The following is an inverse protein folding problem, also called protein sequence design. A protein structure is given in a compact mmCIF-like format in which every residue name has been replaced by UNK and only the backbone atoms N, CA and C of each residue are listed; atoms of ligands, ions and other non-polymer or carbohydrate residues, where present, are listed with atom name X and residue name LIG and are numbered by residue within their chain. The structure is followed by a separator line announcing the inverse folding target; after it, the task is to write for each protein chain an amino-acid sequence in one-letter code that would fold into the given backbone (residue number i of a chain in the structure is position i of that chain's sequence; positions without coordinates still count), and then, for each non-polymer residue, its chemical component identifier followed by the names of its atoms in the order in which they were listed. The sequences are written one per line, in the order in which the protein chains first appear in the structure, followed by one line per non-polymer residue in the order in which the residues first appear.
data_IF_405522797750
#
_entry.id   IF_405522797750
#
_cell.length_a   1.000
_cell.length_b   1.000
_cell.length_c   1.000
_cell.angle_alpha   90.00
_cell.angle_beta   90.00
_cell.angle_gamma   90.00
#
_symmetry.space_group_name_H-M   'P 1'
#
loop_
_entity.id
_entity.type
_entity.pdbx_description
1 polymer ?
#
# COMPACT_ATOMS: atom_id res chain seq x y z
N UNK A 1 -3.51 -46.34 -31.26
CA UNK A 1 -3.28 -44.78 -31.57
C UNK A 1 -2.84 -44.39 -29.67
N UNK A 2 -1.26 -44.23 -29.82
CA UNK A 2 -1.00 -44.11 -28.53
C UNK A 2 -0.34 -42.22 -28.65
N UNK A 3 -0.11 -42.03 -29.96
CA UNK A 3 0.88 -40.68 -30.33
C UNK A 3 0.55 -39.20 -29.46
N UNK A 4 -0.86 -39.28 -29.90
CA UNK A 4 -1.92 -37.79 -29.83
C UNK A 4 -1.95 -37.57 -28.42
N UNK A 5 -1.38 -38.48 -27.40
CA UNK A 5 -1.78 -38.06 -25.72
C UNK A 5 -0.30 -37.59 -25.42
N UNK A 6 0.91 -37.61 -25.88
CA UNK A 6 2.17 -37.24 -25.73
C UNK A 6 2.87 -35.43 -25.94
N UNK A 7 2.40 -35.59 -27.13
CA UNK A 7 2.47 -34.50 -27.63
C UNK A 7 2.03 -32.96 -27.18
N UNK A 8 0.27 -33.36 -26.16
CA UNK A 8 -0.32 -32.45 -25.85
C UNK A 8 0.21 -31.96 -24.15
N UNK A 9 0.90 -33.11 -23.90
CA UNK A 9 1.19 -33.28 -22.38
C UNK A 9 2.74 -32.69 -22.16
N UNK A 10 3.67 -32.71 -23.34
CA UNK A 10 4.77 -32.14 -23.58
C UNK A 10 4.79 -31.04 -23.95
N UNK A 11 3.45 -30.33 -24.69
CA UNK A 11 2.89 -28.98 -24.91
C UNK A 11 3.07 -27.77 -23.86
N UNK A 12 1.79 -28.86 -22.66
CA UNK A 12 1.48 -28.17 -21.43
C UNK A 12 2.64 -27.76 -20.52
N UNK A 13 3.16 -29.17 -20.81
CA UNK A 13 4.43 -28.60 -19.70
C UNK A 13 5.75 -27.75 -19.93
N UNK A 14 5.91 -27.35 -21.02
CA UNK A 14 6.98 -26.50 -21.59
C UNK A 14 5.76 -25.31 -21.16
N UNK A 15 4.98 -25.36 -21.66
CA UNK A 15 4.22 -23.88 -21.27
C UNK A 15 3.80 -23.10 -20.06
N UNK A 16 3.73 -24.45 -19.31
CA UNK A 16 4.22 -24.06 -17.77
C UNK A 16 5.14 -23.64 -17.41
N UNK A 17 6.51 -24.45 -17.57
CA UNK A 17 7.60 -24.38 -17.25
C UNK A 17 8.02 -22.33 -17.99
N UNK A 18 7.51 -22.31 -19.01
CA UNK A 18 7.96 -20.71 -19.60
C UNK A 18 7.05 -19.52 -18.61
N UNK A 19 5.92 -20.26 -18.25
CA UNK A 19 4.95 -19.31 -17.24
C UNK A 19 5.38 -19.53 -16.08
N UNK A 20 6.07 -20.32 -15.48
CA UNK A 20 6.45 -20.07 -14.34
C UNK A 20 8.19 -19.43 -14.12
N UNK A 21 9.01 -19.45 -15.07
CA UNK A 21 9.73 -19.11 -15.29
C UNK A 21 9.99 -17.14 -15.95
N UNK A 22 8.93 -16.73 -16.82
CA UNK A 22 8.41 -15.54 -16.67
C UNK A 22 8.12 -14.71 -15.38
N UNK A 23 7.44 -15.05 -14.91
CA UNK A 23 6.75 -14.92 -13.61
C UNK A 23 8.26 -14.88 -12.34
N UNK A 24 8.88 -16.02 -12.26
CA UNK A 24 10.19 -16.08 -11.22
C UNK A 24 10.84 -14.20 -11.72
N UNK A 25 11.38 -14.11 -13.64
CA UNK A 25 11.68 -12.97 -13.74
C UNK A 25 10.98 -12.05 -13.70
N UNK A 26 9.80 -11.68 -13.45
CA UNK A 26 9.23 -10.64 -13.00
C UNK A 26 8.99 -10.27 -12.22
N UNK A 27 8.67 -11.35 -11.24
CA UNK A 27 9.01 -10.64 -9.77
C UNK A 27 10.42 -10.43 -9.24
N UNK A 28 11.54 -10.71 -9.28
CA UNK A 28 12.86 -10.48 -8.75
C UNK A 28 12.94 -8.97 -9.38
N UNK A 29 12.46 -8.44 -10.83
CA UNK A 29 12.60 -6.84 -11.17
C UNK A 29 11.05 -5.65 -10.16
N UNK A 30 10.54 -6.66 -9.89
CA UNK A 30 9.68 -6.16 -9.08
C UNK A 30 10.02 -5.90 -7.65
N UNK A 31 10.70 -7.13 -6.98
CA UNK A 31 11.60 -7.32 -5.99
C UNK A 31 12.50 -5.90 -6.47
N UNK A 32 13.36 -6.00 -6.63
CA UNK A 32 14.11 -4.82 -6.82
C UNK A 32 13.77 -3.53 -7.10
N UNK A 33 12.84 -2.79 -7.80
CA UNK A 33 12.12 -1.94 -7.91
C UNK A 33 11.25 -1.77 -6.44
N UNK A 34 11.01 -2.08 -5.39
CA UNK A 34 10.37 -2.24 -4.52
C UNK A 34 11.08 -1.73 -3.46
N UNK A 35 12.80 -2.46 -3.55
CA UNK A 35 13.84 -2.86 -2.78
C UNK A 35 14.19 -1.16 -2.91
N UNK A 36 14.42 -0.63 -4.48
CA UNK A 36 15.13 0.43 -4.97
C UNK A 36 14.19 1.64 -4.59
N UNK A 37 13.03 1.25 -4.05
CA UNK A 37 11.91 2.37 -4.11
C UNK A 37 12.03 3.16 -2.24
N UNK A 38 12.37 1.45 -1.10
CA UNK A 38 12.85 1.88 0.28
C UNK A 38 14.31 2.61 0.34
N UNK A 39 14.76 2.19 -0.72
CA UNK A 39 16.80 2.77 -0.64
C UNK A 39 16.24 4.26 -0.93
N UNK A 40 15.63 4.44 -2.04
CA UNK A 40 15.35 6.04 -2.10
C UNK A 40 15.08 6.36 -1.50
N UNK A 41 14.03 6.21 -0.85
CA UNK A 41 13.00 7.00 0.13
C UNK A 41 13.94 7.15 1.86
N UNK A 42 14.61 6.14 2.02
CA UNK A 42 15.69 6.31 3.21
C UNK A 42 17.06 7.19 3.00
N UNK A 43 17.61 6.96 2.11
CA UNK A 43 19.21 7.83 1.35
C UNK A 43 18.46 9.31 1.07
N UNK A 44 17.19 9.53 0.78
CA UNK A 44 16.73 10.82 0.36
C UNK A 44 16.46 11.61 1.50
N UNK A 45 16.06 10.77 2.56
CA UNK A 45 15.63 11.44 3.88
C UNK A 45 17.03 11.73 4.83
N UNK A 46 17.91 11.04 4.58
CA UNK A 46 19.36 10.89 4.92
C UNK A 46 19.87 12.39 4.54
N UNK A 47 19.86 12.25 3.58
CA UNK A 47 20.81 13.17 2.44
C UNK A 47 20.33 14.93 3.00
N UNK A 48 18.69 15.06 3.11
CA UNK A 48 17.94 16.13 3.83
C UNK A 48 18.46 16.25 5.13
N UNK A 49 18.77 15.29 6.67
CA UNK A 49 18.91 16.12 7.17
C UNK A 49 20.61 16.14 7.03
N UNK A 50 21.58 15.47 6.61
CA UNK A 50 22.74 16.13 6.36
C UNK A 50 23.16 17.56 5.87
N UNK A 51 21.93 17.59 4.73
CA UNK A 51 22.02 19.33 4.55
C UNK A 51 21.18 20.35 5.58
N UNK A 52 20.54 20.09 6.32
CA UNK A 52 20.06 20.83 7.58
C UNK A 52 21.19 20.91 8.32
N UNK A 53 21.73 19.76 8.37
CA UNK A 53 23.03 19.95 9.52
C UNK A 53 24.07 20.96 9.20
N UNK A 54 24.80 20.82 7.80
CA UNK A 54 25.64 21.84 7.01
C UNK A 54 24.85 23.05 7.37
N UNK A 55 23.66 23.58 7.15
CA UNK A 55 23.62 24.67 6.70
C UNK A 55 22.88 25.29 8.88
N UNK A 56 23.57 24.61 9.58
CA UNK A 56 22.90 25.18 10.83
C UNK A 56 21.51 24.96 11.31
N UNK A 57 20.84 24.38 10.41
CA UNK A 57 19.35 24.28 10.41
C UNK A 57 18.28 23.43 11.13
N UNK A 58 19.68 22.05 11.31
CA UNK A 58 18.88 20.87 12.17
C UNK A 58 18.13 20.77 13.33
N UNK A 59 17.95 22.31 13.50
CA UNK A 59 17.22 22.47 15.08
C UNK A 59 15.51 22.07 14.27
N UNK A 60 15.30 22.13 13.41
CA UNK A 60 14.00 22.54 12.66
C UNK A 60 13.64 20.79 12.12
N UNK A 61 14.69 20.02 12.32
CA UNK A 61 13.94 18.64 11.79
C UNK A 61 14.12 17.88 13.53
N UNK A 62 14.74 18.41 14.13
CA UNK A 62 14.24 17.65 15.42
C UNK A 62 13.79 18.32 16.37
N UNK A 63 13.20 19.45 16.03
CA UNK A 63 12.09 20.48 16.95
C UNK A 63 10.71 19.01 17.00
N UNK A 64 9.95 19.19 18.11
CA UNK A 64 8.63 18.41 18.11
C UNK A 64 7.97 19.29 17.45
N UNK A 65 7.98 20.46 16.71
CA UNK A 65 7.31 21.06 15.46
C UNK A 65 7.55 20.90 14.21
N UNK A 66 7.02 20.08 13.22
CA UNK A 66 6.86 19.86 12.19
C UNK A 66 7.03 21.58 11.51
N UNK A 67 8.44 21.87 10.93
CA UNK A 67 7.76 23.30 9.84
C UNK A 67 7.39 22.92 8.74
N UNK A 68 7.40 24.05 8.14
CA UNK A 68 6.42 23.84 7.23
C UNK A 68 7.12 23.46 5.90
N UNK A 69 8.99 23.97 5.86
CA UNK A 69 10.00 22.93 5.30
C UNK A 69 9.91 21.32 5.28
N UNK A 70 9.49 20.96 6.55
CA UNK A 70 9.70 19.70 6.41
C UNK A 70 8.54 19.10 5.78
N UNK A 71 7.36 19.51 5.68
CA UNK A 71 5.93 19.10 5.07
C UNK A 71 6.68 19.06 3.66
N UNK A 72 7.30 20.44 3.02
CA UNK A 72 8.00 20.42 1.43
C UNK A 72 9.05 18.96 1.41
N UNK A 73 9.84 18.75 1.91
CA UNK A 73 10.49 17.72 2.20
C UNK A 73 10.07 16.67 2.12
N UNK A 74 9.13 16.03 2.67
CA UNK A 74 8.54 15.24 2.61
C UNK A 74 7.49 14.77 1.37
N UNK A 75 6.97 15.88 0.75
CA UNK A 75 6.31 15.40 -0.57
C UNK A 75 7.26 15.09 -1.36
N UNK A 76 8.73 16.13 -1.36
CA UNK A 76 9.66 15.53 -2.05
C UNK A 76 10.41 14.32 -2.34
N UNK A 77 10.34 13.93 -1.06
CA UNK A 77 11.31 12.51 -0.87
C UNK A 77 9.94 11.19 -1.32
N UNK A 78 8.87 11.70 -0.73
CA UNK A 78 7.61 10.78 -1.39
C UNK A 78 7.39 10.73 -2.83
N UNK A 79 8.02 11.72 -3.51
CA UNK A 79 7.57 11.60 -5.06
C UNK A 79 9.19 11.26 -5.65
N UNK A 80 10.21 11.73 -5.32
CA UNK A 80 11.19 11.50 -6.16
C UNK A 80 11.55 9.39 -5.74
N UNK A 81 11.38 9.48 -4.39
CA UNK A 81 11.13 8.28 -4.24
C UNK A 81 10.18 6.79 -5.27
N UNK A 82 9.46 7.40 -5.53
CA UNK A 82 8.88 6.76 -6.61
C UNK A 82 9.03 7.14 -7.78
N UNK A 83 9.43 7.71 -8.33
CA UNK A 83 9.51 8.46 -9.65
C UNK A 83 11.01 6.98 -9.89
N UNK A 84 11.95 7.92 -9.53
CA UNK A 84 13.11 7.24 -9.78
C UNK A 84 13.60 5.80 -10.17
N UNK A 85 12.69 4.74 -9.03
CA UNK A 85 12.70 3.50 -9.33
C UNK A 85 12.23 3.27 -10.15
N UNK A 86 10.73 4.01 -10.58
CA UNK A 86 9.66 3.15 -11.38
C UNK A 86 10.40 4.07 -12.78
N UNK A 87 10.85 4.59 -13.42
CA UNK A 87 11.78 5.12 -14.26
C UNK A 87 12.66 4.24 -14.67
N UNK A 88 13.63 3.38 -13.89
CA UNK A 88 14.76 2.62 -14.50
C UNK A 88 14.03 1.35 -14.54
N UNK A 89 12.77 0.93 -13.84
CA UNK A 89 11.96 -0.51 -13.53
C UNK A 89 11.29 -0.43 -15.05
N UNK A 90 10.45 0.59 -15.15
CA UNK A 90 9.83 0.63 -16.74
C UNK A 90 10.47 0.49 -18.34
N UNK A 91 11.73 1.28 -17.73
CA UNK A 91 12.43 1.42 -18.99
C UNK A 91 13.82 -0.21 -18.87
N UNK A 92 14.04 -0.59 -17.74
CA UNK A 92 14.54 -2.12 -17.70
C UNK A 92 13.38 -3.44 -18.48
N UNK A 93 12.28 -3.13 -17.75
CA UNK A 93 11.61 -4.29 -18.08
C UNK A 93 10.72 -4.34 -19.46
N UNK A 94 10.84 -3.10 -20.15
CA UNK A 94 10.36 -3.09 -21.80
C UNK A 94 9.00 -3.17 -21.35
N UNK A 95 8.43 -2.31 -20.46
CA UNK A 95 6.82 -2.57 -20.33
C UNK A 95 6.65 -0.87 -20.94
N UNK A 96 5.24 -0.66 -21.21
CA UNK A 96 4.72 0.39 -21.69
C UNK A 96 3.96 0.62 -20.22
N UNK A 97 3.53 2.25 -19.67
CA UNK A 97 3.18 2.51 -18.73
C UNK A 97 1.55 2.07 -19.00
N UNK A 98 0.93 1.97 -20.13
CA UNK A 98 -0.05 1.82 -20.51
C UNK A 98 -0.70 0.37 -20.50
N UNK A 99 0.18 -0.23 -20.74
CA UNK A 99 0.37 -1.83 -20.30
C UNK A 99 0.25 -2.40 -18.96
N UNK A 100 0.26 -1.54 -18.14
CA UNK A 100 0.58 -1.79 -16.54
C UNK A 100 -0.33 -1.32 -15.85
N UNK A 101 -0.85 -0.11 -16.21
CA UNK A 101 -1.28 1.40 -15.44
C UNK A 101 -2.89 1.36 -16.11
N UNK A 102 -3.70 1.33 -15.79
CA UNK A 102 -5.08 1.71 -16.12
C UNK A 102 -5.41 2.62 -15.17
N UNK A 103 -6.27 3.49 -15.78
CA UNK A 103 -6.85 4.62 -14.97
C UNK A 103 -8.51 4.78 -15.98
N UNK A 104 -9.19 3.74 -16.28
CA UNK A 104 -10.28 3.81 -17.08
C UNK A 104 -11.19 4.27 -16.14
N UNK A 105 -12.06 5.52 -16.64
CA UNK A 105 -13.86 6.06 -16.02
C UNK A 105 -14.41 5.08 -15.51
N UNK A 106 -14.37 5.42 -13.79
CA UNK A 106 -15.49 4.22 -13.28
C UNK A 106 -16.91 5.44 -13.08
N UNK A 107 -18.28 4.65 -13.35
CA UNK A 107 -19.01 5.02 -13.49
C UNK A 107 -19.05 5.68 -12.22
N UNK A 108 -20.04 6.69 -11.83
CA UNK A 108 -20.17 7.72 -10.54
C UNK A 108 -21.31 6.65 -9.58
N UNK A 109 -22.30 5.67 -10.02
CA UNK A 109 -23.27 4.71 -9.31
C UNK A 109 -22.07 3.33 -9.07
N UNK A 110 -21.48 3.36 -9.27
CA UNK A 110 -20.32 1.81 -8.86
C UNK A 110 -19.27 2.64 -8.21
N UNK A 111 -18.87 3.63 -7.92
CA UNK A 111 -17.44 4.67 -6.96
C UNK A 111 -18.24 5.15 -5.82
N UNK A 112 -19.46 5.49 -5.54
CA UNK A 112 -19.60 5.61 -4.16
C UNK A 112 -20.00 4.84 -3.57
N UNK A 113 -20.24 3.37 -3.79
CA UNK A 113 -20.85 2.14 -2.95
C UNK A 113 -19.25 1.65 -2.51
N UNK A 114 -18.32 1.62 -3.79
CA UNK A 114 -17.02 1.63 -3.37
C UNK A 114 -16.29 2.09 -2.48
N UNK A 115 -16.71 3.50 -2.52
CA UNK A 115 -16.02 4.10 -1.67
C UNK A 115 -16.39 3.74 0.35
N UNK A 116 -17.59 3.66 -0.21
CA UNK A 116 -18.22 3.07 1.34
C UNK A 116 -17.72 1.83 1.41
N UNK A 117 -17.77 0.89 0.72
CA UNK A 117 -17.27 -0.45 1.51
C UNK A 117 -15.67 -0.28 1.78
N UNK A 118 -14.71 0.57 1.23
CA UNK A 118 -13.28 0.56 1.06
C UNK A 118 -13.02 1.63 2.51
N UNK A 119 -13.63 2.39 2.74
CA UNK A 119 -14.05 3.07 3.62
C UNK A 119 -14.54 1.95 5.12
N UNK A 120 -15.59 1.25 4.98
CA UNK A 120 -15.94 0.53 5.86
C UNK A 120 -14.60 -1.03 6.15
N UNK A 121 -14.05 -1.17 5.13
CA UNK A 121 -13.12 -1.96 5.24
C UNK A 121 -11.70 -1.53 6.17
N UNK A 122 -11.00 -0.28 5.67
CA UNK A 122 -10.24 0.33 6.14
C UNK A 122 -10.55 0.81 8.28
N UNK A 123 -11.55 0.95 8.46
CA UNK A 123 -12.10 1.07 9.57
C UNK A 123 -12.05 -0.36 10.53
N UNK A 124 -12.20 -1.55 9.72
CA UNK A 124 -12.86 -2.63 10.82
C UNK A 124 -10.78 -3.01 10.42
N UNK A 125 -10.12 -2.86 9.40
CA UNK A 125 -8.61 -2.81 10.12
C UNK A 125 -8.07 -2.43 10.83
N UNK A 126 -8.42 -0.64 10.77
CA UNK A 126 -8.33 0.18 11.97
C UNK A 126 -8.33 -0.34 13.31
N UNK A 127 -9.39 -0.84 13.47
CA UNK A 127 -9.83 -1.55 14.83
C UNK A 127 -8.92 -2.63 14.85
N UNK A 128 -8.72 -3.89 13.84
CA UNK A 128 -8.52 -4.83 14.26
C UNK A 128 -6.80 -4.50 14.75
N UNK A 129 -6.21 -3.98 14.11
CA UNK A 129 -4.42 -3.54 14.30
C UNK A 129 -4.49 -2.88 15.54
N UNK A 130 -5.50 -1.87 15.90
CA UNK A 130 -5.53 -1.61 17.32
C UNK A 130 -5.25 -2.67 18.36
N UNK A 131 -6.13 -3.52 18.38
CA UNK A 131 -6.20 -4.87 19.00
C UNK A 131 -4.65 -5.04 18.82
N UNK A 132 -4.04 -5.47 17.99
CA UNK A 132 -3.10 -6.20 17.94
C UNK A 132 -1.96 -5.33 18.43
N UNK A 133 -2.00 -3.81 18.34
CA UNK A 133 -1.09 -3.26 18.70
C UNK A 133 -0.77 -3.38 20.46
N UNK A 134 -2.46 -3.06 21.14
CA UNK A 134 -2.59 -3.00 22.40
C UNK A 134 -1.49 -4.16 22.80
N UNK A 135 -1.90 -5.70 22.34
CA UNK A 135 -1.10 -6.98 22.91
C UNK A 135 0.20 -6.87 22.55
N UNK A 136 0.47 -6.00 21.69
CA UNK A 136 2.12 -5.81 21.41
C UNK A 136 2.60 -5.37 22.73
N UNK A 137 2.00 -4.20 23.00
CA UNK A 137 2.36 -3.63 24.11
C UNK A 137 2.44 -3.86 25.61
N UNK A 138 1.59 -5.26 25.82
CA UNK A 138 1.42 -5.91 26.85
C UNK A 138 2.71 -6.85 27.32
N UNK A 139 3.25 -7.13 25.99
CA UNK A 139 4.66 -8.33 25.30
C UNK A 139 5.47 -6.84 26.17
N UNK A 140 5.59 -5.60 26.47
CA UNK A 140 6.53 -4.38 26.16
C UNK A 140 7.15 -4.18 25.01
N UNK A 141 6.48 -3.95 23.83
CA UNK A 141 6.79 -3.70 22.41
C UNK A 141 6.10 -2.84 22.39
N UNK A 142 6.33 -1.93 21.76
CA UNK A 142 6.33 -0.61 21.26
C UNK A 142 7.33 -0.46 20.26
N UNK A 143 6.57 0.59 18.84
CA UNK A 143 6.89 1.57 17.81
C UNK A 143 7.62 2.30 18.10
N UNK A 144 9.23 2.78 18.00
CA UNK A 144 9.83 3.65 18.32
C UNK A 144 9.29 4.91 16.99
N UNK A 145 8.88 4.64 16.28
CA UNK A 145 8.56 5.17 15.33
C UNK A 145 7.14 6.57 15.95
N UNK A 146 7.83 7.53 15.87
CA UNK A 146 6.92 8.94 16.44
C UNK A 146 5.39 9.34 15.75
N UNK A 147 4.43 8.99 16.21
CA UNK A 147 3.15 9.55 15.29
C UNK A 147 3.55 10.96 14.92
N UNK A 148 2.14 11.33 13.79
CA UNK A 148 1.60 12.49 13.20
C UNK A 148 1.82 13.60 13.93
N UNK A 149 3.18 14.49 14.77
CA UNK A 149 2.39 14.99 15.48
C UNK A 149 2.68 16.89 14.57
N UNK A 150 1.64 17.93 14.60
CA UNK A 150 1.49 18.63 14.52
C UNK A 150 2.33 20.26 15.04
N UNK A 151 3.25 20.60 14.17
CA UNK A 151 4.34 21.27 15.12
C UNK A 151 3.46 23.05 14.98
N UNK A 152 3.10 23.47 14.23
CA UNK A 152 2.26 24.94 14.21
C UNK A 152 0.79 24.51 13.52
N UNK A 153 0.02 25.12 14.32
CA UNK A 153 -1.91 24.99 13.87
C UNK A 153 -1.80 26.19 12.61
N UNK A 154 -1.07 26.65 12.25
CA UNK A 154 -1.52 28.02 11.03
C UNK A 154 -1.84 26.96 9.66
N UNK A 155 -2.60 27.60 8.73
CA UNK A 155 -3.69 27.18 7.90
C UNK A 155 -2.79 26.96 6.61
N UNK A 156 -1.60 27.21 7.20
CA UNK A 156 -0.47 26.72 5.73
C UNK A 156 0.11 25.53 6.23
N UNK A 157 0.25 24.89 7.42
CA UNK A 157 0.88 23.49 7.46
C UNK A 157 -0.19 22.95 8.01
N UNK A 158 -1.55 23.18 8.45
CA UNK A 158 -2.67 22.23 7.99
C UNK A 158 -2.64 22.01 6.89
N UNK A 159 -2.76 22.53 5.70
CA UNK A 159 -2.94 22.03 4.14
C UNK A 159 -1.62 21.17 3.73
N UNK A 160 -0.57 21.78 3.64
CA UNK A 160 1.06 21.33 3.76
C UNK A 160 0.93 19.85 4.54
N UNK A 161 0.54 19.48 5.93
CA UNK A 161 0.22 18.44 6.32
C UNK A 161 -0.80 17.22 5.45
N UNK A 162 -2.01 17.99 5.02
CA UNK A 162 -2.47 16.83 4.54
C UNK A 162 -2.29 16.62 2.96
N UNK A 163 -1.44 17.66 2.56
CA UNK A 163 -0.97 17.19 1.00
C UNK A 163 -0.41 16.43 1.57
N UNK A 164 0.83 16.63 2.30
CA UNK A 164 2.22 15.73 2.40
C UNK A 164 1.51 14.17 2.90
N UNK A 165 0.87 14.49 3.65
CA UNK A 165 -0.01 12.99 4.71
C UNK A 165 -1.02 12.05 3.96
N UNK A 166 -1.76 12.68 3.15
CA UNK A 166 -3.14 12.24 2.55
C UNK A 166 -2.92 12.00 1.17
N UNK A 167 -2.61 13.43 0.34
CA UNK A 167 -2.98 13.25 -1.58
C UNK A 167 -1.80 12.70 -1.99
N UNK A 168 -0.44 13.30 -1.58
CA UNK A 168 0.99 12.68 -2.00
C UNK A 168 0.69 11.12 -1.88
N UNK A 169 0.92 10.71 -0.74
CA UNK A 169 0.91 9.00 -0.71
C UNK A 169 0.03 8.35 -1.55
N UNK A 170 -1.51 9.05 -1.64
CA UNK A 170 -2.38 8.50 -2.12
C UNK A 170 -2.36 7.77 -3.85
N UNK A 171 -1.13 9.12 -3.99
CA UNK A 171 -0.75 8.75 -5.62
C UNK A 171 0.39 8.11 -5.70
N UNK A 172 1.45 8.43 -4.81
CA UNK A 172 2.69 7.87 -4.91
C UNK A 172 2.47 6.36 -4.70
N UNK A 173 2.06 6.15 -3.56
CA UNK A 173 1.99 4.51 -3.38
C UNK A 173 0.87 3.52 -4.18
N UNK A 174 -0.15 4.42 -4.48
CA UNK A 174 -1.18 3.39 -5.76
C UNK A 174 -0.35 3.59 -7.31
N UNK A 175 0.42 4.48 -7.70
CA UNK A 175 1.24 4.10 -8.58
C UNK A 175 2.20 3.29 -8.53
N UNK A 176 2.92 3.15 -7.36
CA UNK A 176 3.70 2.40 -7.04
C UNK A 176 3.65 0.86 -7.26
N UNK A 177 2.05 0.39 -6.19
CA UNK A 177 1.95 -0.95 -5.64
C UNK A 177 0.49 -1.45 -7.09
N UNK A 178 -0.64 -0.19 -7.23
CA UNK A 178 -1.31 -0.62 -7.82
C UNK A 178 -1.22 -0.53 -9.77
N UNK A 179 -0.78 0.44 -10.18
CA UNK A 179 0.33 0.33 -10.95
C UNK A 179 1.21 -0.45 -11.59
N UNK A 180 2.54 -0.12 -11.01
CA UNK A 180 3.59 -0.94 -11.60
C UNK A 180 3.39 -2.28 -10.76
N UNK A 181 3.49 -2.82 -9.10
CA UNK A 181 3.45 -4.32 -9.09
C UNK A 181 2.44 -5.08 -9.32
N UNK A 182 1.57 -4.37 -8.89
CA UNK A 182 0.11 -5.26 -8.59
C UNK A 182 -0.31 -5.50 -11.07
N UNK A 183 0.00 -4.55 -11.58
CA UNK A 183 -0.78 -4.24 -13.01
C UNK A 183 0.24 -5.70 -13.37
N UNK A 184 2.14 -5.47 -13.64
CA UNK A 184 3.04 -6.08 -13.86
C UNK A 184 2.44 -7.84 -13.83
N UNK A 185 2.22 -8.01 -12.68
CA UNK A 185 1.65 -9.42 -11.70
C UNK A 185 -0.15 -9.94 -12.69
N UNK A 186 -0.79 -9.01 -12.95
CA UNK A 186 -2.33 -9.26 -13.37
C UNK A 186 -2.36 -9.99 -14.43
N UNK A 187 -1.46 -9.94 -15.25
CA UNK A 187 -0.65 -11.12 -16.63
C UNK A 187 -1.23 -12.48 -16.10
N UNK A 188 -0.49 -12.76 -15.18
CA UNK A 188 -0.56 -14.04 -13.68
C UNK A 188 -1.79 -14.65 -13.35
N UNK A 189 -3.15 -13.34 -13.50
CA UNK A 189 -4.09 -13.65 -13.17
C UNK A 189 -4.23 -12.98 -12.26
N UNK A 190 -5.72 -12.33 -11.82
CA UNK A 190 -5.81 -10.96 -10.68
C UNK A 190 -5.70 -11.27 -9.47
N UNK A 191 -5.86 -12.80 -9.08
CA UNK A 191 -5.53 -13.00 -7.16
C UNK A 191 -3.99 -13.19 -6.94
N UNK A 192 -3.36 -13.32 -7.98
CA UNK A 192 -1.73 -13.44 -7.33
C UNK A 192 -1.55 -11.74 -7.59
N UNK A 193 -2.06 -11.11 -8.45
CA UNK A 193 -1.48 -9.50 -8.67
C UNK A 193 -2.24 -8.88 -6.96
N UNK A 194 -3.15 -9.18 -6.76
CA UNK A 194 -3.84 -9.14 -5.50
C UNK A 194 -2.96 -8.99 -4.45
N UNK A 195 -2.81 -10.50 -4.02
CA UNK A 195 -1.94 -10.99 -2.77
C UNK A 195 -0.31 -10.60 -3.01
N UNK A 196 0.23 -10.49 -4.12
CA UNK A 196 1.59 -10.56 -4.40
C UNK A 196 1.90 -8.75 -4.22
N UNK A 197 1.10 -7.63 -4.68
CA UNK A 197 0.66 -6.19 -4.19
C UNK A 197 0.48 -5.73 -2.73
N UNK A 198 -0.57 -6.65 -2.27
CA UNK A 198 -0.76 -6.44 -0.66
C UNK A 198 0.29 -6.73 -0.19
N UNK A 199 0.86 -8.19 -0.41
CA UNK A 199 1.92 -8.51 0.40
C UNK A 199 3.30 -7.30 0.75
N UNK A 200 4.16 -6.56 -0.69
CA UNK A 200 5.08 -5.90 -0.59
C UNK A 200 4.09 -4.62 -0.43
N UNK A 201 2.84 -4.33 -0.11
CA UNK A 201 2.56 -2.88 0.11
C UNK A 201 2.24 -3.01 2.05
N UNK A 202 2.35 -3.81 2.40
CA UNK A 202 1.93 -4.16 3.97
C UNK A 202 3.48 -3.93 4.35
N UNK A 203 4.15 -4.93 3.84
CA UNK A 203 5.65 -5.12 4.21
C UNK A 203 5.81 -3.70 4.23
N UNK A 204 6.46 -2.92 2.87
CA UNK A 204 7.02 -1.78 3.01
C UNK A 204 6.72 -0.85 4.16
N UNK A 205 5.49 -0.76 4.96
CA UNK A 205 5.63 0.14 5.94
C UNK A 205 6.64 -0.30 7.06
N UNK A 206 7.40 -1.24 7.10
CA UNK A 206 8.40 -1.39 8.07
C UNK A 206 7.86 -0.76 9.62
N UNK A 207 6.81 -1.44 10.38
CA UNK A 207 5.85 -0.81 11.18
C UNK A 207 5.12 -2.11 11.61
N UNK A 208 5.32 -2.86 12.86
CA UNK A 208 4.79 -3.84 13.02
C UNK A 208 3.26 -3.90 13.17
N UNK A 209 2.86 -2.83 14.04
CA UNK A 209 1.39 -2.20 14.40
C UNK A 209 0.74 -1.82 13.05
N UNK A 210 1.60 -1.38 11.60
CA UNK A 210 0.82 -0.72 10.66
C UNK A 210 1.24 -2.08 9.50
N UNK A 211 1.77 -3.35 9.80
CA UNK A 211 2.12 -3.91 7.91
C UNK A 211 0.57 -4.68 8.57
N UNK A 212 -0.09 -5.00 9.20
CA UNK A 212 -1.29 -5.48 9.11
C UNK A 212 -2.22 -5.14 8.54
N UNK A 213 -2.59 -3.70 8.91
CA UNK A 213 -3.22 -2.35 8.71
C UNK A 213 -3.11 -2.37 6.92
N UNK A 214 -1.90 -2.23 6.60
CA UNK A 214 -1.32 -1.77 5.23
C UNK A 214 -1.74 -3.34 4.53
N UNK A 215 -1.18 -4.13 5.24
CA UNK A 215 -1.55 -5.27 3.94
C UNK A 215 -3.36 -5.68 3.64
N UNK A 216 -4.18 -5.81 5.20
CA UNK A 216 -5.89 -5.97 4.27
C UNK A 216 -6.03 -4.64 3.84
N UNK A 217 -5.73 -3.38 3.93
CA UNK A 217 -5.70 -2.16 2.72
C UNK A 217 -5.30 -2.59 1.64
N UNK A 218 -4.12 -3.26 1.90
CA UNK A 218 -3.37 -3.62 0.09
C UNK A 218 -4.38 -4.59 -0.71
N UNK A 219 -5.13 -5.62 -0.07
CA UNK A 219 -6.25 -6.57 -0.72
C UNK A 219 -7.16 -5.76 -1.05
N UNK A 220 -8.09 -4.70 -0.67
CA UNK A 220 -9.13 -4.36 -0.93
C UNK A 220 -8.76 -2.94 -1.88
N UNK A 221 -7.42 -2.57 -2.07
CA UNK A 221 -7.57 -1.57 -3.31
C UNK A 221 -7.18 -2.20 -4.30
N UNK A 222 -6.46 -3.44 -3.96
CA UNK A 222 -5.77 -4.18 -5.23
C UNK A 222 -6.88 -4.54 -6.03
N UNK A 223 -7.83 -5.14 -5.02
CA UNK A 223 -9.10 -6.17 -5.24
C UNK A 223 -10.05 -5.18 -6.18
N UNK A 224 -10.57 -3.90 -5.79
CA UNK A 224 -11.01 -2.92 -6.34
C UNK A 224 -11.08 -2.35 -7.87
N UNK A 225 -9.70 -2.67 -7.53
CA UNK A 225 -9.02 -1.94 -8.78
C UNK A 225 -9.12 -2.90 -9.87
N UNK A 226 -8.79 -4.82 -9.64
CA UNK A 226 -8.90 -5.38 -10.54
C UNK A 226 -10.82 -5.91 -11.00
N UNK A 227 -11.26 -5.04 -10.10
CA UNK A 227 -12.75 -4.68 -10.74
C UNK A 227 -13.37 -4.30 -11.69
N UNK A 228 -12.62 -2.72 -11.85
CA UNK A 228 -12.78 -2.00 -12.29
C UNK A 228 -11.52 -1.75 -13.49
N UNK A 229 -10.54 -2.10 -13.60
CA UNK A 229 -9.34 -1.91 -14.09
C UNK A 229 -9.11 -0.28 -14.22
N UNK A 230 -9.11 -0.26 -13.00
CA UNK A 230 -8.83 1.60 -12.96
C UNK A 230 -7.94 1.54 -11.77
N UNK A 231 -7.07 2.42 -11.35
CA UNK A 231 -6.19 2.53 -10.06
C UNK A 231 -6.92 3.89 -9.31
N UNK A 232 -7.88 4.77 -10.21
CA UNK A 232 -9.01 5.87 -9.77
C UNK A 232 -9.54 5.31 -8.05
N UNK A 233 -9.94 4.25 -8.04
CA UNK A 233 -11.04 3.68 -7.03
C UNK A 233 -9.93 3.65 -5.81
N UNK A 234 -9.02 3.14 -5.85
CA UNK A 234 -7.70 3.13 -4.57
C UNK A 234 -7.47 4.24 -3.93
N UNK A 235 -6.53 4.96 -5.27
CA UNK A 235 -6.11 6.18 -4.64
C UNK A 235 -7.05 6.84 -4.02
N UNK A 236 -8.73 7.25 -4.22
CA UNK A 236 -9.43 7.68 -3.74
C UNK A 236 -10.04 7.16 -2.57
N UNK A 237 -9.72 6.04 -2.20
CA UNK A 237 -10.19 5.35 -0.70
C UNK A 237 -8.41 5.41 0.41
N UNK A 238 -7.43 5.62 -0.64
CA UNK A 238 -6.46 5.50 -0.01
C UNK A 238 -6.33 6.94 0.52
N UNK A 239 -6.29 7.78 -0.28
CA UNK A 239 -6.87 9.65 0.31
C UNK A 239 -8.06 9.98 1.04
N UNK A 240 -9.13 9.16 1.30
CA UNK A 240 -10.08 9.37 2.12
C UNK A 240 -9.71 8.49 3.50
N UNK A 241 -8.62 7.17 3.43
CA UNK A 241 -8.35 7.00 4.71
C UNK A 241 -7.23 7.58 5.31
N UNK A 242 -6.24 8.39 4.48
CA UNK A 242 -5.28 9.08 5.10
C UNK A 242 -5.98 10.64 5.49
N UNK A 243 -6.99 10.72 4.78
CA UNK A 243 -7.25 12.29 5.09
C UNK A 243 -8.40 11.99 6.53
N UNK A 244 -8.86 10.93 6.75
CA UNK A 244 -9.52 10.71 8.18
C UNK A 244 -8.28 10.43 9.13
N UNK A 245 -7.08 9.86 9.33
CA UNK A 245 -5.96 9.94 9.80
C UNK A 245 -5.55 11.07 10.07
N UNK A 246 -5.30 11.95 9.17
CA UNK A 246 -4.67 13.17 9.80
C UNK A 246 -5.68 14.41 10.46
N UNK A 247 -6.86 13.89 9.79
CA UNK A 247 -7.88 14.98 10.31
C UNK A 247 -7.95 15.16 12.19
N UNK A 248 -8.01 13.64 12.68
CA UNK A 248 -8.10 13.20 13.63
C UNK A 248 -7.05 13.41 14.22
N UNK A 249 -5.74 13.62 13.80
CA UNK A 249 -4.20 14.08 14.53
C UNK A 249 -4.71 15.68 14.34
N UNK A 250 -5.07 16.30 13.83
CA UNK A 250 -5.53 17.50 13.19
C UNK A 250 -6.29 18.49 14.64
N UNK A 251 -7.11 17.81 14.96
CA UNK A 251 -8.17 18.07 15.84
C UNK A 251 -7.85 17.73 17.19
N UNK A 252 -7.21 16.86 17.41
CA UNK A 252 -6.12 16.40 19.04
C UNK A 252 -5.02 17.63 19.02
N UNK A 253 -4.29 17.40 18.21
CA UNK A 253 -3.01 18.24 18.31
C UNK A 253 -3.03 19.76 18.69
N UNK A 254 -4.04 20.16 17.51
CA UNK A 254 -4.05 22.02 17.48
C UNK A 254 -5.80 22.06 18.64
N UNK A 255 -5.39 21.21 19.71
CA UNK A 255 -6.79 21.06 20.69
C UNK A 255 -7.92 21.78 19.83
N UNK A 256 -8.31 21.48 18.94
CA UNK A 256 -10.01 22.22 18.40
C UNK A 256 -10.63 21.31 19.30
N UNK A 257 -10.55 20.21 19.91
CA UNK A 257 -11.50 19.51 20.25
C UNK A 257 -10.68 18.73 21.74
N UNK A 258 -11.22 18.13 23.00
CA UNK A 258 -11.12 17.69 23.77
C UNK A 258 -10.79 16.08 23.00
N UNK A 259 -9.22 15.58 23.80
CA UNK A 259 -9.29 14.32 23.97
C UNK A 259 -10.94 13.06 23.81
N UNK A 260 -11.66 13.36 24.50
CA UNK A 260 -13.04 12.50 24.95
C UNK A 260 -13.92 12.90 24.04
N UNK A 261 -13.90 14.19 23.42
CA UNK A 261 -14.42 14.46 22.19
C UNK A 261 -13.95 13.75 20.59
N UNK A 262 -12.48 13.61 20.60
CA UNK A 262 -11.85 13.15 19.52
C UNK A 262 -12.20 11.79 19.53
N UNK A 263 -11.95 11.25 20.59
CA UNK A 263 -12.44 9.87 21.23
C UNK A 263 -13.94 9.65 20.37
N UNK A 264 -14.89 10.07 20.99
CA UNK A 264 -16.55 10.06 20.61
C UNK A 264 -16.30 10.13 18.87
N UNK A 265 -16.23 11.38 18.24
CA UNK A 265 -15.86 11.43 16.79
C UNK A 265 -15.46 10.44 16.33
N UNK A 266 -14.34 9.92 16.73
CA UNK A 266 -13.58 9.02 15.78
C UNK A 266 -14.93 7.13 16.02
N UNK A 267 -14.80 7.05 16.98
CA UNK A 267 -15.78 6.21 17.44
C UNK A 267 -16.91 5.63 16.99
N UNK A 268 -17.81 7.40 16.09
CA UNK A 268 -19.16 7.32 15.54
C UNK A 268 -18.63 7.14 14.40
N UNK A 269 -17.51 7.86 13.64
CA UNK A 269 -17.13 7.75 12.16
C UNK A 269 -17.08 6.24 11.99
N UNK A 270 -16.15 5.03 12.36
CA UNK A 270 -16.17 3.88 12.51
C UNK A 270 -17.41 3.32 12.59
N UNK A 271 -18.08 3.66 13.20
CA UNK A 271 -19.25 2.76 13.43
C UNK A 271 -20.55 3.33 11.61
N UNK A 272 -20.15 4.38 11.96
CA UNK A 272 -20.92 5.43 10.17
C UNK A 272 -20.50 4.35 9.08
N UNK A 273 -18.83 4.20 8.81
CA UNK A 273 -18.33 3.51 8.06
C UNK A 273 -18.62 2.10 7.77
N UNK A 274 -18.66 1.70 8.68
CA UNK A 274 -19.04 -0.07 8.93
C UNK A 274 -20.44 -0.26 8.36
N UNK A 275 -21.52 0.72 9.19
CA UNK A 275 -22.20 0.05 8.15
C UNK A 275 -22.92 0.41 7.31
N UNK A 276 -22.44 1.81 6.39
CA UNK A 276 -22.87 1.96 5.26
C UNK A 276 -21.96 1.22 4.41
N UNK A 277 -20.61 0.57 4.66
CA UNK A 277 -19.93 0.14 3.71
C UNK A 277 -20.62 -1.63 4.22
N UNK A 278 -21.13 -1.92 5.11
CA UNK A 278 -21.91 -3.24 4.71
C UNK A 278 -23.21 -3.17 4.04
N UNK A 279 -23.74 -1.63 4.09
CA UNK A 279 -25.07 -1.46 3.26
C UNK A 279 -24.33 -1.46 1.61
N UNK A 280 -23.02 -0.74 1.14
CA UNK A 280 -22.61 -1.06 0.26
C UNK A 280 -22.54 -2.38 -0.39
N UNK A 281 -21.87 -3.68 0.42
CA UNK A 281 -21.18 -4.47 -0.43
C UNK A 281 -23.21 -5.08 -0.57
N UNK A 282 -24.01 -4.82 0.37
CA UNK A 282 -24.98 -5.66 0.26
C UNK A 282 -25.79 -5.11 -1.53
N UNK A 283 -25.25 -3.83 -1.78
CA UNK A 283 -25.86 -3.10 -3.28
C UNK A 283 -25.00 -3.59 -4.26
N UNK A 284 -23.89 -4.06 -4.01
CA UNK A 284 -22.91 -4.25 -5.16
C UNK A 284 -23.03 -5.80 -5.06
N UNK A 285 -23.43 -6.39 -4.24
CA UNK A 285 -23.62 -8.06 -4.16
C UNK A 285 -25.11 -8.05 -4.83
N UNK A 286 -25.87 -7.79 -4.77
CA UNK A 286 -27.35 -7.72 -5.69
C UNK A 286 -27.41 -7.16 -6.93
N UNK A 287 -26.14 -6.03 -7.12
CA UNK A 287 -25.99 -5.80 -8.84
C UNK A 287 -24.96 -6.55 -9.45
N UNK A 288 -24.48 -7.31 -9.03
CA UNK A 288 -23.61 -8.20 -9.74
C UNK A 288 -23.03 -10.01 -8.79
N UNK A 289 -23.94 -10.64 -8.93
CA UNK A 289 -23.78 -11.74 -8.07
C UNK A 289 -22.10 -12.49 -8.03
N UNK A 290 -21.81 -11.81 -9.02
CA UNK A 290 -19.75 -12.17 -9.57
C UNK A 290 -18.84 -11.10 -9.01
N UNK A 291 -19.47 -10.14 -8.38
CA UNK A 291 -18.88 -8.70 -7.85
C UNK A 291 -17.66 -9.44 -7.38
N UNK A 292 -17.84 -10.50 -6.23
CA UNK A 292 -16.84 -10.83 -5.44
C UNK A 292 -15.74 -11.92 -5.73
N UNK A 293 -16.36 -12.43 -6.86
CA UNK A 293 -14.92 -13.37 -7.77
C UNK A 293 -13.95 -12.92 -8.65
N UNK A 294 -13.11 -13.77 -8.52
CA UNK A 294 -12.15 -13.03 -8.69
C UNK A 294 -11.78 -13.91 -9.98
N UNK A 295 -10.86 -13.30 -10.92
CA UNK A 295 -10.77 -14.01 -12.26
C UNK A 295 -9.21 -14.34 -12.14
N UNK A 296 -8.73 -15.13 -12.59
CA UNK A 296 -7.38 -15.99 -12.79
C UNK A 296 -7.49 -16.18 -14.71
N UNK A 297 -8.15 -15.42 -15.34
CA UNK A 297 -8.33 -14.87 -16.84
C UNK A 297 -7.92 -13.47 -16.94
N UNK A 298 -6.71 -13.27 -17.73
CA UNK A 298 -6.44 -12.28 -18.08
C UNK A 298 -6.92 -12.27 -19.70
N UNK A 299 -7.30 -11.34 -20.43
CA UNK A 299 -7.23 -11.64 -22.38
C UNK A 299 -7.20 -12.91 -22.49
N UNK A 300 -8.61 -13.65 -22.05
CA UNK A 300 -9.08 -14.76 -21.73
C UNK A 300 -7.61 -16.28 -22.01
N UNK A 301 -6.43 -15.43 -21.55
CA UNK A 301 -5.08 -16.59 -21.23
C UNK A 301 -5.46 -17.53 -19.96
N UNK A 302 -5.49 -18.21 -19.72
CA UNK A 302 -5.47 -19.37 -18.89
C UNK A 302 -4.06 -19.67 -18.36
N UNK A 303 -3.65 -19.38 -17.26
CA UNK A 303 -2.37 -19.83 -16.44
C UNK A 303 -2.47 -20.87 -15.82
N UNK A 304 -1.44 -22.12 -17.05
CA UNK A 304 -1.25 -23.31 -16.53
C UNK A 304 -0.97 -23.97 -14.54
N UNK A 305 -0.60 -22.74 -13.93
CA UNK A 305 0.09 -22.62 -12.56
C UNK A 305 -1.03 -22.10 -11.89
N UNK A 306 -0.68 -22.95 -10.97
CA UNK A 306 -1.68 -22.90 -9.39
C UNK A 306 -1.63 -21.77 -9.00
N UNK A 307 -2.27 -21.49 -7.69
CA UNK A 307 -2.22 -20.46 -6.84
C UNK A 307 -1.02 -20.54 -6.11
N UNK A 308 -1.42 -21.86 -5.23
CA UNK A 308 0.58 -22.40 -4.95
C UNK A 308 1.87 -22.48 -5.64
N UNK A 309 1.89 -22.39 -6.79
CA UNK A 309 3.04 -22.30 -7.35
C UNK A 309 3.33 -20.66 -8.23
N UNK A 310 2.38 -20.25 -8.30
CA UNK A 310 2.49 -18.60 -8.67
C UNK A 310 2.86 -17.88 -7.26
N UNK A 311 2.69 -18.37 -6.41
CA UNK A 311 3.17 -17.78 -4.74
C UNK A 311 4.13 -18.11 -4.50
N UNK A 312 4.66 -19.31 -5.07
CA UNK A 312 6.22 -19.66 -4.87
C UNK A 312 7.10 -19.08 -6.06
N UNK A 313 6.58 -19.48 -7.16
CA UNK A 313 7.62 -18.24 -7.88
C UNK A 313 7.79 -16.93 -7.90
N UNK A 314 6.53 -16.24 -7.13
CA UNK A 314 6.65 -14.79 -6.90
C UNK A 314 7.67 -14.82 -5.75
N UNK A 315 7.56 -15.39 -4.29
CA UNK A 315 8.06 -14.79 -2.87
C UNK A 315 9.72 -15.33 -3.15
N UNK A 316 9.92 -16.89 -3.25
CA UNK A 316 11.05 -17.32 -3.48
C UNK A 316 12.26 -16.53 -4.54
N UNK A 317 12.12 -15.42 -4.96
CA UNK A 317 13.52 -15.10 -5.85
C UNK A 317 14.10 -14.00 -5.51
N UNK A 318 15.62 -13.62 -6.34
CA UNK A 318 16.06 -12.79 -4.96
C UNK A 318 15.66 -11.47 -4.98
N UNK A 319 15.08 -10.91 -5.60
CA UNK A 319 14.44 -9.23 -5.75
C UNK A 319 13.65 -9.29 -4.58
N UNK A 320 12.65 -10.23 -4.47
CA UNK A 320 11.33 -10.00 -3.57
C UNK A 320 12.36 -10.37 -2.01
N UNK A 321 12.94 -11.48 -2.19
CA UNK A 321 13.63 -11.82 -1.04
C UNK A 321 14.76 -10.67 -0.10
N UNK A 322 15.32 -10.11 -1.13
CA UNK A 322 16.12 -8.70 -0.59
C UNK A 322 14.86 -7.96 0.04
N UNK A 323 13.86 -7.45 -0.76
CA UNK A 323 13.03 -6.72 -0.17
C UNK A 323 12.41 -7.14 1.22
N UNK A 324 12.04 -8.08 1.41
CA UNK A 324 11.46 -8.48 2.43
C UNK A 324 12.48 -8.47 3.95
N UNK A 325 13.38 -9.17 3.30
CA UNK A 325 14.63 -9.02 4.51
C UNK A 325 15.22 -7.51 5.17
N UNK A 326 15.06 -6.93 3.94
CA UNK A 326 15.26 -5.02 4.14
C UNK A 326 14.02 -4.73 5.08
N UNK A 327 12.89 -4.95 4.64
CA UNK A 327 11.94 -4.62 5.44
C UNK A 327 11.58 -5.29 7.13
N UNK A 328 11.80 -6.87 7.02
CA UNK A 328 12.13 -7.45 8.07
C UNK A 328 13.40 -6.57 8.91
N UNK A 329 14.56 -6.33 8.65
CA UNK A 329 15.43 -5.88 9.20
C UNK A 329 15.13 -4.39 9.90
N UNK A 330 14.61 -3.41 9.01
CA UNK A 330 13.98 -2.37 8.93
C UNK A 330 13.11 -2.27 10.27
N UNK A 331 12.02 -2.85 10.41
CA UNK A 331 10.89 -3.40 11.01
C UNK A 331 11.47 -3.86 12.61
N UNK A 332 12.37 -5.03 12.41
CA UNK A 332 13.16 -5.05 14.17
C UNK A 332 13.91 -3.55 14.68
N UNK A 333 14.26 -3.30 13.44
CA UNK A 333 15.19 -1.66 14.11
C UNK A 333 14.32 -0.85 14.55
N UNK A 334 13.29 -0.91 14.11
CA UNK A 334 12.13 0.28 14.83
C UNK A 334 11.66 -0.26 16.11
N UNK A 335 11.50 -1.53 16.32
CA UNK A 335 11.05 -2.13 17.74
C UNK A 335 11.71 -1.18 19.07
N UNK A 336 11.42 -0.85 19.92
CA UNK A 336 11.59 -0.37 21.01
C UNK A 336 10.68 -1.35 22.46
N UNK A 337 11.72 -1.42 23.31
CA UNK A 337 11.30 -2.24 24.31
C UNK A 337 10.91 -1.20 25.35
N UNK A 338 9.82 -1.27 25.76
CA UNK A 338 9.10 -0.79 26.94
C UNK A 338 9.82 -1.15 28.20
N UNK A 339 11.18 0.12 28.52
CA UNK A 339 11.32 -0.29 30.17
C UNK A 339 10.91 0.38 31.32
N UNK A 340 9.87 -0.89 31.69
CA UNK A 340 9.50 -0.46 33.03
C UNK A 340 10.18 -0.64 33.85
N UNK A 341 10.64 0.96 33.93
CA UNK A 341 11.64 1.25 35.16
C UNK A 341 10.78 1.43 36.63
#
# INVERSE_FOLDING_TARGET
MPFYGNNLNYNRNFKKEFQYDNLKQRSSGLGFFVFAYSLTMTVSAMIVVEVFKAFGSAKYIYSDNYSILTYFMDIFISVFAVVVPAFFYIKLSRNSLNDIISTKYVKQKSMIPILFLGMGGAMIANVATSVIADNFSLFGIENTSSGLTIGDSSALSIVLNIISTAIVPAFAEEFAFRGIVMGSLRKFGDTTAVIGSAILFGAMHQNISQIPFAFILGLIFAYVDCKFNSILPSIAIHFLNNLYAVSMSILRDANIVSDYAATIISYSLIIFFCIVGFVSYIVLAKNDKNFFKMSDKKDGIVSELSLKEKMTAFLVYPGIILSLVLFLITTITNLGLINNG
#
